data_IF_702858831234
#
_entry.id   IF_702858831234
#
_cell.length_a   1.000
_cell.length_b   1.000
_cell.length_c   1.000
_cell.angle_alpha   90.00
_cell.angle_beta   90.00
_cell.angle_gamma   90.00
#
_symmetry.space_group_name_H-M   'P 1'
#
loop_
_entity.id
_entity.type
_entity.pdbx_description
1 polymer ?
#
# COMPACT_ATOMS: atom_id res chain seq x y z
N UNK A 1 16.20 -1.29 -26.52
CA UNK A 1 16.04 -1.67 -25.80
C UNK A 1 16.03 -1.00 -24.86
N UNK A 2 15.57 -1.77 -24.16
CA UNK A 2 14.98 -1.47 -23.86
C UNK A 2 15.12 -1.55 -22.15
N UNK A 3 14.62 -1.44 -21.35
CA UNK A 3 15.11 -1.40 -19.81
C UNK A 3 14.07 -1.30 -19.39
N UNK A 4 13.66 -2.57 -19.11
CA UNK A 4 13.07 -2.94 -18.19
C UNK A 4 13.01 -2.77 -16.75
N UNK A 5 12.88 -1.61 -16.63
CA UNK A 5 12.41 -1.43 -15.07
C UNK A 5 11.26 -1.67 -14.53
N UNK A 6 11.46 -1.96 -13.67
CA UNK A 6 10.07 -2.15 -13.17
C UNK A 6 9.90 -1.54 -12.56
N UNK A 7 10.12 -0.01 -12.22
CA UNK A 7 9.35 0.79 -11.70
C UNK A 7 9.45 1.77 -12.88
N UNK A 8 9.72 1.80 -14.48
CA UNK A 8 9.48 3.05 -15.22
C UNK A 8 8.04 3.50 -15.69
N UNK A 9 7.04 2.82 -14.80
CA UNK A 9 5.63 3.15 -15.47
C UNK A 9 5.28 4.57 -14.68
N UNK A 10 4.48 4.53 -14.89
CA UNK A 10 3.69 5.80 -14.35
C UNK A 10 3.21 5.34 -12.77
N UNK A 11 2.86 6.49 -12.17
CA UNK A 11 2.33 6.55 -10.99
C UNK A 11 0.98 5.65 -10.96
N UNK A 12 0.20 5.93 -12.05
CA UNK A 12 -1.06 5.06 -12.17
C UNK A 12 -0.82 3.52 -12.07
N UNK A 13 0.47 2.93 -12.90
CA UNK A 13 0.80 1.96 -13.25
C UNK A 13 1.54 0.75 -12.51
N UNK A 14 2.11 1.85 -10.94
CA UNK A 14 2.78 1.53 -10.30
C UNK A 14 1.85 1.05 -9.18
N UNK A 15 0.92 2.13 -8.71
CA UNK A 15 -0.32 1.98 -7.75
C UNK A 15 -1.23 0.46 -8.05
N UNK A 16 -1.07 0.09 -9.65
CA UNK A 16 -2.21 -0.97 -9.85
C UNK A 16 -1.14 -2.33 -9.54
N UNK A 17 -0.25 -2.28 -9.69
CA UNK A 17 0.61 -3.11 -9.36
C UNK A 17 0.79 -3.12 -7.95
N UNK A 18 0.93 -2.61 -6.88
CA UNK A 18 0.92 -2.36 -5.36
C UNK A 18 -0.47 -3.28 -5.14
N UNK A 19 -1.84 -2.64 -6.02
CA UNK A 19 -2.72 -3.35 -5.47
C UNK A 19 -3.50 -4.70 -5.93
N UNK A 20 -2.31 -5.03 -7.00
CA UNK A 20 -2.52 -6.23 -7.31
C UNK A 20 -1.86 -7.09 -6.67
N UNK A 21 -0.99 -6.74 -6.16
CA UNK A 21 -0.04 -7.43 -4.86
C UNK A 21 -0.69 -7.86 -3.69
N UNK A 22 -1.83 -6.74 -3.38
CA UNK A 22 -2.26 -6.94 -1.78
C UNK A 22 -3.49 -7.83 -2.10
N UNK A 23 -4.23 -7.56 -3.46
CA UNK A 23 -5.26 -8.65 -3.67
C UNK A 23 -4.85 -10.07 -3.76
N UNK A 24 -3.56 -10.17 -4.08
CA UNK A 24 -3.13 -11.67 -4.53
C UNK A 24 -2.20 -12.09 -3.11
N UNK A 25 -2.53 -11.00 -1.95
CA UNK A 25 -1.93 -11.58 -0.75
C UNK A 25 -0.95 -11.97 -0.65
N UNK A 26 0.20 -11.11 -1.70
CA UNK A 26 1.84 -11.36 -1.93
C UNK A 26 2.42 -10.06 -0.95
N UNK A 27 1.40 -8.99 -0.22
CA UNK A 27 2.09 -7.82 0.37
C UNK A 27 0.52 -7.87 1.24
N UNK A 28 0.84 -6.93 2.86
CA UNK A 28 0.25 -6.75 3.59
C UNK A 28 -0.25 -5.58 3.03
N UNK A 29 -1.51 -5.17 3.63
CA UNK A 29 -2.22 -4.39 3.42
C UNK A 29 -1.96 -3.24 3.76
N UNK A 30 -1.21 -3.00 5.42
CA UNK A 30 -0.11 -2.04 5.61
C UNK A 30 1.02 -1.65 4.58
N UNK A 31 1.64 -2.70 4.97
CA UNK A 31 3.16 -2.46 3.58
C UNK A 31 2.70 -1.92 2.37
N UNK A 32 1.48 -2.23 1.81
CA UNK A 32 0.66 -1.75 0.73
C UNK A 32 0.24 -0.52 0.36
N UNK A 33 -0.52 0.05 1.70
CA UNK A 33 -0.65 1.20 1.60
C UNK A 33 0.82 2.20 1.91
N UNK A 34 1.30 2.21 2.74
CA UNK A 34 2.69 2.47 2.43
C UNK A 34 3.52 2.86 1.01
N UNK A 35 3.18 1.88 0.34
CA UNK A 35 3.53 1.84 -0.80
C UNK A 35 3.13 3.19 -1.48
N UNK A 36 1.52 2.21 -1.62
CA UNK A 36 0.91 3.50 -2.35
C UNK A 36 1.09 4.92 -2.21
N UNK A 37 1.22 5.32 -1.02
CA UNK A 37 1.31 6.45 -0.57
C UNK A 37 2.06 7.42 -1.23
N UNK A 38 3.30 6.50 -1.11
CA UNK A 38 4.34 7.40 -1.82
C UNK A 38 3.91 7.59 -3.30
N UNK A 39 3.03 7.59 -3.73
CA UNK A 39 2.47 7.99 -5.47
C UNK A 39 1.62 9.11 -5.29
N UNK A 40 1.63 9.46 -4.24
CA UNK A 40 0.24 10.18 -4.00
C UNK A 40 0.83 11.69 -3.18
N UNK A 41 0.52 12.85 -4.01
CA UNK A 41 0.82 14.29 -3.87
C UNK A 41 1.55 14.52 -4.29
N UNK A 42 1.95 15.93 -4.46
CA UNK A 42 3.34 16.50 -4.90
C UNK A 42 2.25 16.63 -6.25
N UNK A 43 3.38 17.84 -7.01
CA UNK A 43 3.33 18.05 -8.45
C UNK A 43 3.44 16.82 -9.27
N UNK A 44 3.68 15.60 -8.72
CA UNK A 44 3.70 14.74 -10.05
C UNK A 44 2.99 13.74 -9.70
N UNK A 45 2.46 13.96 -8.38
CA UNK A 45 1.41 12.37 -7.75
C UNK A 45 0.51 12.60 -7.95
N UNK A 46 -0.13 11.19 -7.36
CA UNK A 46 -1.56 10.89 -7.94
C UNK A 46 -2.36 12.08 -6.58
N UNK A 47 -3.89 12.16 -7.08
CA UNK A 47 -4.46 13.09 -6.07
C UNK A 47 -5.15 11.84 -5.06
N UNK A 48 -4.29 12.42 -3.37
CA UNK A 48 -4.51 11.58 -2.79
C UNK A 48 -6.16 11.80 -2.15
N UNK A 49 -6.80 12.40 -2.97
CA UNK A 49 -8.44 12.87 -2.47
C UNK A 49 -9.32 11.99 -2.92
N UNK A 50 -8.49 11.33 -4.28
CA UNK A 50 -9.61 10.16 -4.88
C UNK A 50 -9.93 9.86 -4.03
N UNK A 51 -10.95 8.78 -4.03
CA UNK A 51 -11.76 8.05 -2.68
C UNK A 51 -10.96 6.75 -2.37
N UNK A 52 -10.60 5.92 -3.78
CA UNK A 52 -9.84 4.74 -3.87
C UNK A 52 -8.08 5.14 -2.88
N UNK A 53 -7.52 6.22 -3.20
CA UNK A 53 -6.02 6.02 -2.89
C UNK A 53 -6.34 6.82 -1.53
N UNK A 54 -7.70 7.71 -1.44
CA UNK A 54 -7.55 8.19 0.25
C UNK A 54 -7.62 6.65 1.18
N UNK A 55 -8.28 5.78 0.74
CA UNK A 55 -8.52 4.58 1.48
C UNK A 55 -7.04 4.63 2.55
N UNK A 56 -6.12 4.54 1.17
CA UNK A 56 -4.72 3.84 1.52
C UNK A 56 -3.70 4.90 2.36
N UNK A 57 -3.98 6.01 1.96
CA UNK A 57 -3.58 7.06 2.60
C UNK A 57 -3.85 7.16 4.07
N UNK A 58 -5.13 6.97 4.41
CA UNK A 58 -5.71 7.05 5.91
C UNK A 58 -5.19 5.93 6.09
N UNK A 59 -5.10 4.50 5.69
CA UNK A 59 -4.69 3.32 6.36
C UNK A 59 -2.62 3.66 7.09
N UNK A 60 -2.31 4.43 6.00
CA UNK A 60 -0.67 4.68 6.29
C UNK A 60 -0.75 5.56 7.05
N UNK A 61 -1.54 6.55 7.27
CA UNK A 61 -1.22 7.65 8.17
C UNK A 61 -1.62 6.92 9.49
N UNK A 62 -2.53 6.38 9.72
CA UNK A 62 -3.33 5.83 11.32
C UNK A 62 -2.54 4.51 11.83
N UNK A 63 -1.25 3.81 10.65
CA UNK A 63 -0.58 3.18 10.95
C UNK A 63 0.89 3.33 10.55
N UNK A 64 1.53 4.60 10.79
CA UNK A 64 2.79 5.08 10.38
C UNK A 64 3.70 4.61 11.60
N UNK A 65 3.18 4.19 12.32
CA UNK A 65 4.06 3.90 13.84
C UNK A 65 4.11 2.34 13.62
N UNK A 66 3.54 1.65 13.29
CA UNK A 66 3.66 0.16 13.23
C UNK A 66 4.93 -0.30 12.12
N UNK A 67 5.88 -0.70 13.15
CA UNK A 67 7.12 -1.91 11.79
C UNK A 67 6.64 -2.56 10.90
N UNK A 68 6.84 -2.43 9.92
CA UNK A 68 7.25 -2.88 8.63
C UNK A 68 8.03 -2.83 7.79
N UNK A 69 8.16 -4.27 7.64
CA UNK A 69 9.64 -4.61 6.44
C UNK A 69 10.76 -4.45 7.44
N UNK A 70 11.97 -3.81 6.66
CA UNK A 70 13.16 -3.49 7.11
C UNK A 70 13.42 -3.11 8.11
N UNK A 71 12.42 -1.95 8.60
CA UNK A 71 13.02 -1.41 9.94
C UNK A 71 12.26 -2.29 10.93
N UNK A 72 11.77 -3.57 10.96
CA UNK A 72 11.71 -4.04 12.21
C UNK A 72 12.88 -5.34 12.52
N UNK A 73 14.23 -4.60 11.80
CA UNK A 73 15.09 -5.98 12.13
C UNK A 73 15.59 -4.66 13.52
N UNK A 74 15.70 -3.27 13.77
CA UNK A 74 15.73 -2.22 14.74
C UNK A 74 15.06 -2.79 15.92
N UNK A 75 14.23 -3.48 15.93
CA UNK A 75 13.15 -3.63 16.95
C UNK A 75 13.24 -4.67 18.24
N UNK A 76 13.29 -4.69 19.26
CA UNK A 76 13.55 -5.62 19.96
C UNK A 76 12.16 -7.03 19.62
N UNK A 77 12.78 -8.12 19.89
CA UNK A 77 11.29 -9.36 19.90
C UNK A 77 10.39 -8.63 20.57
N UNK A 78 10.55 -8.48 21.44
CA UNK A 78 9.30 -8.50 22.96
C UNK A 78 8.22 -7.52 22.14
N UNK A 79 9.25 -6.42 21.88
CA UNK A 79 8.09 -4.69 21.67
C UNK A 79 7.76 -5.48 20.05
N UNK A 80 8.29 -5.95 19.27
CA UNK A 80 7.59 -6.56 17.82
C UNK A 80 6.44 -7.37 18.69
N UNK A 81 6.62 -8.19 19.03
CA UNK A 81 5.37 -9.20 19.73
C UNK A 81 4.52 -8.33 19.84
N UNK A 82 4.37 -7.04 20.64
CA UNK A 82 3.69 -6.69 20.93
C UNK A 82 3.20 -6.03 19.51
N UNK A 83 3.48 -5.11 18.97
CA UNK A 83 3.42 -4.48 17.70
C UNK A 83 2.34 -5.34 16.99
N UNK A 84 3.27 -6.49 16.80
CA UNK A 84 2.54 -7.37 15.60
C UNK A 84 0.79 -8.00 16.27
N UNK A 85 0.33 -8.03 17.38
CA UNK A 85 -0.66 -7.40 17.75
C UNK A 85 -1.80 -6.61 16.94
N UNK A 86 -1.03 -5.85 17.08
CA UNK A 86 -1.26 -4.48 16.51
C UNK A 86 -1.68 -4.63 15.14
N UNK A 87 -0.61 -4.81 14.59
CA UNK A 87 -0.87 -4.99 12.90
C UNK A 87 -1.75 -5.91 12.52
N UNK A 88 -2.13 -7.20 13.40
CA UNK A 88 -3.18 -7.97 13.00
C UNK A 88 -4.13 -7.18 13.05
N UNK A 89 -4.47 -6.85 14.04
CA UNK A 89 -5.95 -6.08 14.00
C UNK A 89 -6.22 -5.02 13.35
N UNK A 90 -4.96 -4.26 13.05
CA UNK A 90 -5.53 -3.27 11.89
C UNK A 90 -5.48 -3.40 10.43
N UNK A 91 -4.69 -4.72 9.94
CA UNK A 91 -5.11 -5.68 9.28
C UNK A 91 -6.48 -6.06 8.73
N UNK A 92 -6.87 -6.90 10.26
CA UNK A 92 -8.16 -7.26 9.72
C UNK A 92 -9.09 -6.39 9.69
N UNK A 93 -9.25 -4.85 10.28
CA UNK A 93 -10.38 -3.94 10.39
C UNK A 93 -10.30 -3.10 9.00
N UNK A 94 -8.87 -2.84 8.48
CA UNK A 94 -9.00 -2.41 6.62
C UNK A 94 -9.34 -3.43 6.19
N UNK A 95 -9.44 -4.50 6.24
CA UNK A 95 -9.27 -5.86 5.42
C UNK A 95 -10.29 -5.31 3.69
N UNK A 96 -11.75 -5.19 4.81
CA UNK A 96 -12.52 -5.26 3.36
C UNK A 96 -12.21 -4.09 2.94
N UNK A 97 -12.45 -2.51 2.96
CA UNK A 97 -12.30 -1.31 2.25
C UNK A 97 -10.81 -1.28 1.21
N UNK A 98 -9.80 -2.06 2.35
CA UNK A 98 -8.60 -1.93 1.47
C UNK A 98 -8.85 -2.90 0.08
N UNK A 99 -9.12 -4.00 0.08
CA UNK A 99 -9.53 -4.69 -0.97
C UNK A 99 -10.52 -4.91 -1.94
N UNK A 100 -11.38 -3.73 -1.55
CA UNK A 100 -12.30 -2.85 -2.32
C UNK A 100 -11.49 -1.59 -2.91
N UNK A 101 -10.79 -0.98 -2.29
CA UNK A 101 -9.88 -0.28 -3.07
C UNK A 101 -9.66 -0.66 -4.00
N UNK A 102 -8.49 -1.61 -3.59
CA UNK A 102 -7.77 -2.23 -4.41
C UNK A 102 -8.18 -3.01 -6.05
N UNK A 103 -9.14 -3.33 -5.28
CA UNK A 103 -9.73 -3.76 -6.79
C UNK A 103 -9.86 -2.49 -7.96
N UNK A 104 -10.67 -1.66 -7.42
CA UNK A 104 -11.17 -0.78 -7.75
C UNK A 104 -9.79 -0.07 -8.66
N UNK A 105 -8.90 0.50 -7.83
CA UNK A 105 -7.59 0.95 -8.53
C UNK A 105 -7.07 -0.27 -9.81
N UNK A 106 -6.86 -1.40 -9.63
CA UNK A 106 -6.45 -2.34 -10.29
C UNK A 106 -7.10 -1.99 -11.77
N UNK A 107 -8.85 -1.66 -11.55
CA UNK A 107 -9.39 -1.94 -12.79
C UNK A 107 -9.22 -0.79 -13.20
N UNK A 108 -9.10 0.29 -12.56
CA UNK A 108 -8.98 1.84 -13.15
C UNK A 108 -7.87 1.90 -14.07
N UNK A 109 -6.89 1.98 -13.67
CA UNK A 109 -5.51 1.48 -13.74
C UNK A 109 -4.30 0.77 -15.08
N UNK A 110 -5.26 -0.16 -14.96
CA UNK A 110 -4.81 -1.29 -16.08
C UNK A 110 -5.35 -1.11 -17.09
N UNK A 111 -6.90 -0.50 -17.68
CA UNK A 111 -7.42 -1.34 -18.17
C UNK A 111 -7.02 -0.69 -19.68
N UNK A 112 -6.27 0.78 -19.77
CA UNK A 112 -5.91 1.19 -20.81
C UNK A 112 -5.00 0.52 -21.52
N UNK A 113 -5.05 -0.82 -21.61
CA UNK A 113 -3.75 -1.78 -22.52
C UNK A 113 -4.74 -2.68 -23.20
#
# INVERSE_FOLDING_TARGET
MSLPRTNSGTAEQNVAQVAQAILDGRISIIAGARQIRRFCGGHAGLDERDPDLTTFVAIDSETDDLPVGDVRQYWAPDALAQKDLEIARCEAMYREPALEAASHLVARFTRDT
#
